data_IF_118339470015
#
_entry.id   IF_118339470015
#
_cell.length_a   1.000
_cell.length_b   1.000
_cell.length_c   1.000
_cell.angle_alpha   90.00
_cell.angle_beta   90.00
_cell.angle_gamma   90.00
#
_symmetry.space_group_name_H-M   'P 1'
#
loop_
_entity.id
_entity.type
_entity.pdbx_description
1 polymer ?
#
# COMPACT_ATOMS: atom_id res chain seq x y z
N UNK A 1 17.98 12.48 -14.16
CA UNK A 1 18.32 11.82 -14.90
C UNK A 1 17.62 11.66 -16.49
N UNK A 2 18.26 12.32 -17.69
CA UNK A 2 16.33 12.65 -18.48
C UNK A 2 16.14 11.27 -18.83
N UNK A 3 17.13 10.06 -18.78
CA UNK A 3 16.32 8.49 -19.50
C UNK A 3 15.38 8.31 -18.39
N UNK A 4 15.50 8.84 -17.24
CA UNK A 4 14.19 8.48 -16.23
C UNK A 4 12.83 9.05 -16.29
N UNK A 5 13.05 10.04 -16.84
CA UNK A 5 11.82 11.00 -17.11
C UNK A 5 11.60 10.58 -18.55
N UNK A 6 12.03 9.90 -19.80
CA UNK A 6 11.73 9.63 -20.64
C UNK A 6 10.95 8.37 -20.44
N UNK A 7 11.23 7.12 -19.44
CA UNK A 7 10.69 5.98 -19.23
C UNK A 7 9.51 6.59 -17.87
N UNK A 8 9.79 7.24 -17.42
CA UNK A 8 8.07 7.60 -16.68
C UNK A 8 7.29 7.94 -17.61
N UNK A 9 7.51 9.27 -18.81
CA UNK A 9 6.22 9.41 -19.50
C UNK A 9 5.87 8.59 -20.62
N UNK A 10 6.65 7.79 -21.01
CA UNK A 10 6.01 6.42 -21.64
C UNK A 10 5.13 5.48 -20.92
N UNK A 11 5.92 5.22 -19.91
CA UNK A 11 4.81 4.40 -18.67
C UNK A 11 3.33 5.08 -18.04
N UNK A 12 3.82 6.50 -18.54
CA UNK A 12 1.99 7.69 -18.29
C UNK A 12 1.26 7.32 -19.60
N UNK A 13 2.03 7.22 -20.54
CA UNK A 13 1.25 7.47 -21.51
C UNK A 13 0.54 6.05 -22.14
N UNK A 14 1.27 4.97 -21.58
CA UNK A 14 0.74 3.56 -22.32
C UNK A 14 -0.61 3.73 -21.02
N UNK A 15 -0.34 3.96 -19.18
CA UNK A 15 -1.76 4.13 -18.63
C UNK A 15 -2.71 5.07 -18.83
N UNK A 16 -2.83 5.99 -19.86
CA UNK A 16 -3.81 6.56 -20.22
C UNK A 16 -4.12 6.05 -21.68
N UNK A 17 -3.48 5.85 -22.68
CA UNK A 17 -4.45 5.42 -23.70
C UNK A 17 -4.68 4.02 -23.41
N UNK A 18 -4.42 3.21 -22.28
CA UNK A 18 -5.19 1.61 -22.09
C UNK A 18 -6.19 1.96 -21.01
N UNK A 19 -6.18 2.97 -19.97
CA UNK A 19 -6.82 2.89 -19.25
C UNK A 19 -8.21 4.00 -18.84
N UNK A 20 -7.28 5.30 -19.24
CA UNK A 20 -8.20 6.52 -18.89
C UNK A 20 -9.23 6.62 -20.18
N UNK A 21 -10.40 6.73 -19.63
CA UNK A 21 -11.78 6.97 -20.59
C UNK A 21 -12.52 8.00 -19.98
N UNK A 22 -13.53 8.44 -20.93
CA UNK A 22 -14.23 9.34 -21.07
C UNK A 22 -16.07 8.43 -20.60
N UNK A 23 -16.11 9.34 -18.98
CA UNK A 23 -17.52 8.93 -18.55
C UNK A 23 -18.40 10.13 -18.29
N UNK A 24 -19.79 9.85 -17.95
CA UNK A 24 -20.59 11.14 -17.41
C UNK A 24 -19.80 11.73 -16.32
N UNK A 25 -19.24 11.34 -15.37
CA UNK A 25 -18.37 11.37 -14.20
C UNK A 25 -16.59 12.69 -14.83
N UNK A 26 -16.94 12.65 -15.75
CA UNK A 26 -15.66 12.70 -16.31
C UNK A 26 -14.58 12.21 -16.75
N UNK A 27 -13.18 12.09 -16.67
CA UNK A 27 -12.05 11.27 -17.43
C UNK A 27 -12.19 10.34 -15.69
N UNK A 28 -12.09 8.76 -16.17
CA UNK A 28 -11.92 7.70 -15.15
C UNK A 28 -10.57 7.08 -15.28
N UNK A 29 -10.39 6.12 -14.56
CA UNK A 29 -10.03 4.95 -15.12
C UNK A 29 -10.33 3.81 -14.97
N UNK A 30 -10.59 2.76 -15.86
CA UNK A 30 -11.40 1.86 -16.56
C UNK A 30 -10.88 0.61 -16.96
N UNK A 31 -10.62 -0.10 -16.34
CA UNK A 31 -9.51 -1.59 -16.66
C UNK A 31 -10.61 -2.87 -17.31
N UNK A 32 -11.35 -2.36 -18.55
CA UNK A 32 -11.99 -3.87 -18.91
C UNK A 32 -13.42 -3.38 -18.16
N UNK A 33 -14.15 -2.54 -17.88
CA UNK A 33 -15.06 -2.48 -16.69
C UNK A 33 -15.28 -2.28 -15.68
N UNK A 34 -14.46 -2.66 -15.27
CA UNK A 34 -13.70 -2.15 -13.86
C UNK A 34 -13.48 -0.91 -13.41
N UNK A 35 -14.35 -0.29 -12.59
CA UNK A 35 -14.10 1.14 -11.96
C UNK A 35 -13.61 1.26 -10.61
N UNK A 36 -13.18 0.44 -10.38
CA UNK A 36 -12.97 0.57 -8.48
C UNK A 36 -12.38 2.14 -8.17
N UNK A 37 -12.64 2.28 -6.66
CA UNK A 37 -12.15 2.93 -6.09
C UNK A 37 -10.16 2.75 -5.66
N UNK A 38 -10.53 2.11 -5.61
CA UNK A 38 -8.58 1.97 -5.38
C UNK A 38 -8.21 1.95 -6.85
N UNK A 39 -8.28 2.13 -8.24
CA UNK A 39 -7.86 2.16 -9.16
C UNK A 39 -7.85 3.73 -9.24
N UNK A 40 -8.95 5.05 -9.45
CA UNK A 40 -8.67 5.72 -9.58
C UNK A 40 -7.65 6.46 -8.38
N UNK A 41 -8.13 5.53 -7.08
CA UNK A 41 -6.74 6.46 -5.58
C UNK A 41 -5.02 6.19 -6.20
N UNK A 42 -5.21 4.95 -6.19
CA UNK A 42 -3.46 5.00 -7.42
C UNK A 42 -3.09 5.46 -8.38
N UNK A 43 -4.17 5.66 -9.16
CA UNK A 43 -4.01 6.63 -10.36
C UNK A 43 -3.59 8.59 -9.92
N UNK A 44 -4.48 8.73 -9.04
CA UNK A 44 -4.19 10.22 -8.47
C UNK A 44 -2.89 10.61 -7.78
N UNK A 45 -2.95 9.24 -6.97
CA UNK A 45 -1.02 8.79 -6.33
C UNK A 45 0.08 9.13 -7.23
N UNK A 46 -0.06 8.64 -8.67
CA UNK A 46 1.10 8.55 -9.77
C UNK A 46 0.88 9.74 -10.29
N UNK A 47 -0.49 10.47 -10.78
CA UNK A 47 -0.37 11.92 -11.15
C UNK A 47 0.35 12.64 -9.30
N UNK A 48 0.50 12.45 -8.48
CA UNK A 48 0.86 13.39 -7.22
C UNK A 48 2.39 13.19 -7.77
N UNK A 49 2.71 11.80 -7.28
CA UNK A 49 4.08 11.76 -7.33
C UNK A 49 5.18 11.47 -8.42
N UNK A 50 4.33 11.89 -9.90
CA UNK A 50 4.90 11.92 -10.76
C UNK A 50 6.12 13.67 -11.16
N UNK A 51 7.71 12.85 -11.41
CA UNK A 51 8.35 14.56 -11.49
C UNK A 51 7.89 15.73 -12.37
N UNK A 52 7.01 15.28 -13.63
CA UNK A 52 6.77 15.75 -14.92
C UNK A 52 5.27 16.69 -14.63
N UNK A 53 5.55 18.49 -14.62
CA UNK A 53 4.71 18.71 -14.25
C UNK A 53 4.46 19.62 -15.34
N UNK A 54 2.56 19.40 -15.60
CA UNK A 54 1.67 20.29 -16.73
C UNK A 54 0.79 20.54 -16.12
N UNK A 55 0.10 21.52 -16.76
CA UNK A 55 -1.21 21.99 -16.41
C UNK A 55 -2.48 21.25 -16.86
N UNK A 56 -1.74 20.67 -17.30
CA UNK A 56 -3.11 19.31 -18.20
C UNK A 56 -3.42 18.28 -16.73
N UNK A 57 -1.68 17.92 -16.45
CA UNK A 57 -1.76 16.96 -14.89
C UNK A 57 -1.93 17.63 -14.08
N UNK A 58 -2.00 19.01 -13.98
CA UNK A 58 -2.66 19.91 -12.46
C UNK A 58 -4.03 19.65 -12.25
N UNK A 59 -4.50 20.25 -13.41
CA UNK A 59 -6.27 20.19 -13.82
C UNK A 59 -6.66 18.24 -13.08
N UNK A 60 -5.46 17.41 -13.80
CA UNK A 60 -6.14 15.96 -13.48
C UNK A 60 -6.33 15.29 -12.14
N UNK A 61 -4.93 16.21 -11.55
CA UNK A 61 -4.79 15.98 -9.68
C UNK A 61 -6.16 16.28 -9.55
N UNK A 62 -6.87 17.64 -9.12
CA UNK A 62 -7.93 18.04 -9.00
C UNK A 62 -9.13 17.19 -9.34
N UNK A 63 -9.21 16.93 -10.43
CA UNK A 63 -10.23 15.83 -10.94
C UNK A 63 -10.44 14.47 -9.96
N UNK A 64 -9.46 13.98 -10.41
CA UNK A 64 -9.58 12.69 -9.61
C UNK A 64 -9.39 13.01 -8.08
N UNK A 65 -9.07 13.86 -7.55
CA UNK A 65 -9.16 13.77 -6.34
C UNK A 65 -10.62 14.40 -5.79
N UNK A 66 -11.51 15.14 -6.61
CA UNK A 66 -12.75 15.35 -6.45
C UNK A 66 -13.49 14.25 -6.47
N UNK A 67 -12.80 13.58 -8.17
CA UNK A 67 -14.12 12.16 -8.24
C UNK A 67 -13.71 11.44 -6.65
N UNK A 68 -13.17 11.57 -6.21
CA UNK A 68 -12.93 10.46 -5.18
C UNK A 68 -14.00 11.22 -3.65
N UNK A 69 -13.55 12.54 -4.06
CA UNK A 69 -14.52 13.34 -2.59
C UNK A 69 -15.89 12.75 -2.71
N UNK A 70 -16.29 13.01 -4.02
CA UNK A 70 -17.68 13.05 -4.26
C UNK A 70 -18.10 12.10 -4.35
N UNK A 71 -17.73 10.41 -3.88
CA UNK A 71 -17.85 9.07 -3.59
C UNK A 71 -18.22 9.16 -2.27
N UNK A 72 -17.73 9.83 -1.14
CA UNK A 72 -17.93 9.84 0.11
C UNK A 72 -19.59 9.68 0.88
N UNK A 73 -19.42 8.80 1.23
CA UNK A 73 -20.86 8.97 1.84
C UNK A 73 -20.47 8.94 3.71
N UNK A 74 -20.65 9.40 4.22
CA UNK A 74 -20.16 9.90 6.35
C UNK A 74 -20.52 9.04 6.89
N UNK A 75 -22.13 8.29 6.45
CA UNK A 75 -22.76 6.89 7.18
C UNK A 75 -22.27 5.55 6.40
N UNK A 76 -22.03 5.63 5.32
CA UNK A 76 -21.97 4.26 4.89
C UNK A 76 -20.60 4.33 4.04
N UNK A 77 -19.72 4.66 4.50
CA UNK A 77 -18.40 4.68 3.75
C UNK A 77 -18.15 5.49 2.39
N UNK A 78 -17.14 4.66 1.80
CA UNK A 78 -16.87 4.97 0.41
C UNK A 78 -17.40 3.52 -0.62
N UNK A 79 -18.03 3.45 -1.52
CA UNK A 79 -18.52 2.71 -2.66
C UNK A 79 -17.01 1.91 -2.76
N UNK A 80 -17.22 0.65 -3.32
CA UNK A 80 -16.20 0.12 -4.28
C UNK A 80 -15.61 0.62 -5.73
N UNK A 81 -16.56 1.14 -6.17
CA UNK A 81 -16.33 1.96 -7.59
C UNK A 81 -17.10 3.13 -7.07
N UNK A 82 -16.27 4.40 -8.08
CA UNK A 82 -16.68 5.18 -8.12
C UNK A 82 -18.42 5.75 -8.46
N UNK A 83 -18.97 4.87 -9.59
CA UNK A 83 -20.14 4.90 -10.51
C UNK A 83 -21.29 3.99 -9.38
N UNK A 84 -20.86 3.46 -8.26
CA UNK A 84 -21.75 2.56 -7.34
C UNK A 84 -22.76 3.34 -6.54
N UNK A 85 -24.30 3.03 -6.28
CA UNK A 85 -24.65 3.39 -5.69
C UNK A 85 -24.69 2.36 -4.47
N UNK A 86 -24.45 1.36 -4.74
CA UNK A 86 -24.44 0.13 -3.31
C UNK A 86 -23.00 -0.52 -3.18
N UNK A 87 -23.13 -1.06 -2.17
CA UNK A 87 -21.99 -1.66 -1.41
C UNK A 87 -22.07 -3.15 -1.69
N UNK A 88 -21.51 -3.76 -2.57
CA UNK A 88 -21.71 -5.22 -3.15
C UNK A 88 -20.61 -6.19 -2.39
N UNK A 89 -19.14 -5.87 -1.83
CA UNK A 89 -18.66 -6.29 -1.12
C UNK A 89 -17.93 -5.15 0.11
N UNK A 90 -18.12 -5.92 1.51
CA UNK A 90 -17.40 -4.91 2.57
C UNK A 90 -16.10 -5.37 2.41
N UNK A 91 -15.48 -6.41 2.21
CA UNK A 91 -14.04 -6.72 2.25
C UNK A 91 -13.33 -5.62 0.85
N UNK A 92 -14.13 -5.40 -0.09
CA UNK A 92 -13.69 -4.64 -0.82
C UNK A 92 -13.56 -2.86 -0.76
N UNK A 93 -15.19 -2.83 -0.44
CA UNK A 93 -14.91 -1.56 0.58
C UNK A 93 -13.77 -1.13 1.53
N UNK A 94 -14.02 -1.82 2.58
CA UNK A 94 -12.93 -1.98 3.24
C UNK A 94 -11.08 -1.72 2.65
N UNK A 95 -11.00 -2.34 1.72
CA UNK A 95 -9.67 -2.44 0.81
C UNK A 95 -9.46 -1.62 0.35
N UNK A 96 -10.40 -0.26 -0.57
CA UNK A 96 -10.48 0.82 -1.20
C UNK A 96 -10.20 2.05 -0.51
N UNK A 97 -11.15 1.82 0.90
CA UNK A 97 -11.50 2.76 1.86
C UNK A 97 -9.99 3.40 2.38
N UNK A 98 -8.97 2.90 3.07
CA UNK A 98 -7.59 3.37 3.05
C UNK A 98 -6.86 3.82 1.59
N UNK A 99 -7.29 2.95 0.47
CA UNK A 99 -6.37 3.73 -0.69
C UNK A 99 -7.00 5.39 -1.07
N UNK A 100 -8.20 5.52 -0.90
CA UNK A 100 -8.87 6.79 -1.13
C UNK A 100 -8.38 7.96 -0.34
N UNK A 101 -8.37 7.67 1.13
CA UNK A 101 -7.75 8.20 2.10
C UNK A 101 -6.37 8.64 1.88
N UNK A 102 -5.66 7.36 1.73
CA UNK A 102 -4.23 7.79 1.46
C UNK A 102 -3.76 8.72 0.25
N UNK A 103 -4.10 8.56 -0.92
CA UNK A 103 -4.75 9.26 -2.08
C UNK A 103 -4.99 10.75 -1.82
N UNK A 104 -6.24 11.38 -0.62
CA UNK A 104 -6.64 12.23 -0.62
C UNK A 104 -5.68 12.89 0.49
N UNK A 105 -4.82 12.52 1.47
CA UNK A 105 -4.08 13.03 2.54
C UNK A 105 -2.92 13.63 1.35
N UNK A 106 -2.15 12.59 0.57
CA UNK A 106 -1.09 12.80 -0.49
C UNK A 106 -2.23 14.21 -1.12
N UNK A 107 -2.85 14.34 -1.90
CA UNK A 107 -3.58 15.59 -2.26
C UNK A 107 -3.55 16.51 -1.61
N UNK A 108 -4.18 16.33 -0.07
CA UNK A 108 -3.60 18.07 0.74
C UNK A 108 -2.14 17.94 0.82
N UNK A 109 -1.50 17.50 1.48
CA UNK A 109 0.11 17.68 1.26
C UNK A 109 0.63 18.27 0.32
N UNK A 110 -0.14 17.84 -1.44
CA UNK A 110 0.78 18.78 -2.36
C UNK A 110 -0.29 19.79 -2.59
N UNK A 111 -1.31 20.06 -2.26
CA UNK A 111 -2.32 21.49 -2.79
C UNK A 111 -2.66 22.20 -1.70
N UNK A 112 -2.97 21.88 -0.29
CA UNK A 112 -3.41 22.48 1.17
C UNK A 112 -4.84 21.66 0.92
N UNK A 113 -5.55 21.23 0.34
CA UNK A 113 -6.35 21.31 0.01
C UNK A 113 -7.32 20.56 1.20
N UNK A 114 -8.03 21.41 1.78
CA UNK A 114 -8.86 20.78 3.24
C UNK A 114 -9.60 20.24 3.38
N UNK A 115 -11.00 20.10 2.42
CA UNK A 115 -11.80 19.27 1.97
C UNK A 115 -11.11 17.84 2.16
N UNK A 116 -10.53 17.78 1.16
CA UNK A 116 -9.18 15.81 1.21
C UNK A 116 -9.16 15.92 2.34
N UNK A 117 -8.74 16.75 3.45
CA UNK A 117 -7.94 16.39 4.56
C UNK A 117 -9.14 15.93 5.32
N UNK A 118 -10.35 16.56 5.46
CA UNK A 118 -11.44 16.75 6.46
C UNK A 118 -12.32 15.10 5.83
N UNK A 119 -11.96 14.90 4.70
CA UNK A 119 -12.84 13.24 3.86
C UNK A 119 -11.82 12.20 4.24
N UNK A 120 -10.83 12.49 4.20
CA UNK A 120 -9.89 11.51 4.53
C UNK A 120 -10.08 11.04 5.79
N UNK A 121 -9.65 11.97 6.86
CA UNK A 121 -9.72 11.86 8.42
C UNK A 121 -11.24 11.38 8.27
N UNK A 122 -12.38 11.81 7.84
CA UNK A 122 -13.40 11.23 8.23
C UNK A 122 -13.61 9.74 7.69
N UNK A 123 -12.82 9.11 6.83
CA UNK A 123 -12.78 8.00 6.12
C UNK A 123 -12.28 7.05 6.89
N UNK A 124 -11.54 7.46 7.46
CA UNK A 124 -10.56 6.88 7.99
C UNK A 124 -10.63 6.52 10.20
N UNK A 125 -11.90 7.21 9.92
CA UNK A 125 -12.48 7.17 11.14
C UNK A 125 -13.96 6.42 11.00
N UNK A 126 -14.95 6.67 10.41
CA UNK A 126 -15.61 5.51 9.77
C UNK A 126 -15.18 4.10 9.50
N UNK A 127 -14.08 3.83 9.04
CA UNK A 127 -13.15 2.79 9.02
C UNK A 127 -13.08 1.88 10.36
N UNK A 128 -12.57 2.87 11.19
CA UNK A 128 -12.14 2.33 13.12
C UNK A 128 -13.35 1.83 13.36
N UNK A 129 -14.16 2.93 13.51
CA UNK A 129 -15.78 2.89 13.96
C UNK A 129 -16.32 1.73 13.64
N UNK A 130 -16.46 0.84 12.25
CA UNK A 130 -17.23 0.20 11.46
C UNK A 130 -16.08 -1.27 11.47
N UNK A 131 -15.06 -0.98 11.47
CA UNK A 131 -14.06 -2.18 11.64
C UNK A 131 -13.27 -2.12 12.64
N UNK A 132 -13.10 -2.10 13.49
CA UNK A 132 -12.25 -1.98 14.71
C UNK A 132 -10.88 -2.69 14.70
N UNK A 133 -9.57 -1.96 14.71
CA UNK A 133 -8.11 -2.37 14.60
C UNK A 133 -8.04 -3.53 15.22
N UNK A 134 -8.89 -3.40 16.65
CA UNK A 134 -8.62 -4.58 17.90
C UNK A 134 -9.46 -5.59 17.60
N UNK A 135 -10.08 -5.87 16.74
CA UNK A 135 -11.45 -7.08 16.31
C UNK A 135 -10.34 -7.88 15.79
N UNK A 136 -10.11 -8.90 15.85
CA UNK A 136 -9.49 -9.89 14.96
C UNK A 136 -10.22 -10.68 14.13
N UNK A 137 -11.55 -10.56 13.97
CA UNK A 137 -12.91 -10.74 13.37
C UNK A 137 -12.50 -9.87 12.00
N UNK A 138 -12.43 -8.88 12.11
CA UNK A 138 -12.01 -8.05 11.11
C UNK A 138 -10.40 -7.76 10.56
N UNK A 139 -9.58 -9.08 11.05
CA UNK A 139 -7.95 -8.87 10.80
C UNK A 139 -7.91 -9.59 9.22
N UNK A 140 -7.62 -8.52 8.40
CA UNK A 140 -7.57 -9.24 6.91
C UNK A 140 -5.90 -8.95 6.82
N UNK A 141 -5.01 -9.49 6.11
CA UNK A 141 -3.48 -8.82 6.00
C UNK A 141 -3.36 -8.17 4.91
N UNK A 142 -4.17 -8.19 3.89
CA UNK A 142 -3.81 -7.47 2.85
C UNK A 142 -4.60 -6.29 2.76
N UNK A 143 -5.88 -5.75 3.77
CA UNK A 143 -6.31 -4.77 4.37
C UNK A 143 -4.93 -3.71 5.15
N UNK A 144 -4.39 -4.25 5.59
CA UNK A 144 -3.39 -3.39 6.17
C UNK A 144 -2.68 -2.71 5.76
N UNK A 145 -1.62 -2.84 4.50
CA UNK A 145 -0.84 -1.89 4.16
C UNK A 145 -1.47 -0.49 4.09
N UNK A 146 -2.37 -0.56 3.32
CA UNK A 146 -2.25 0.95 2.43
C UNK A 146 -3.23 1.01 4.27
N UNK A 147 -4.12 0.74 4.85
CA UNK A 147 -4.18 1.43 6.16
C UNK A 147 -3.06 2.46 7.28
N UNK A 148 -1.95 1.51 7.16
CA UNK A 148 -0.77 1.76 7.42
C UNK A 148 -0.08 2.86 6.84
N UNK A 149 0.25 2.88 5.98
CA UNK A 149 0.41 3.92 5.46
C UNK A 149 -0.68 5.15 5.03
N UNK A 150 -1.79 5.25 5.00
CA UNK A 150 -2.53 6.17 4.79
C UNK A 150 -2.53 6.78 6.88
N UNK A 151 -2.34 5.89 7.91
CA UNK A 151 -2.12 6.29 9.64
C UNK A 151 -0.96 6.96 9.61
N UNK A 152 0.23 6.71 9.23
CA UNK A 152 1.33 7.25 9.33
C UNK A 152 1.18 8.78 8.20
N UNK A 153 0.84 8.58 7.30
CA UNK A 153 0.81 9.62 6.75
C UNK A 153 -0.54 10.83 7.62
N UNK A 154 -1.69 10.36 8.27
CA UNK A 154 -2.17 11.09 8.74
C UNK A 154 -1.61 11.92 10.36
N UNK A 155 -0.66 11.08 10.87
CA UNK A 155 -0.24 11.59 11.93
C UNK A 155 1.18 12.50 11.53
N UNK A 156 1.48 12.31 10.50
CA UNK A 156 1.93 13.71 9.82
C UNK A 156 1.85 15.13 9.91
N UNK A 157 0.52 14.78 9.13
CA UNK A 157 -0.25 15.72 9.17
C UNK A 157 -1.41 16.62 9.94
N UNK A 158 -1.91 15.69 10.72
CA UNK A 158 -2.57 16.20 12.06
C UNK A 158 -1.78 15.13 13.30
N UNK A 159 -0.75 15.74 13.81
CA UNK A 159 0.05 14.86 15.33
C UNK A 159 -1.11 15.13 16.21
N UNK A 160 -0.82 13.63 17.23
CA UNK A 160 -1.67 13.28 18.16
C UNK A 160 -3.06 13.15 17.88
N UNK A 161 -3.39 12.58 16.65
CA UNK A 161 -4.41 11.56 16.79
C UNK A 161 -4.34 9.84 17.32
N UNK A 162 -4.80 8.94 17.58
CA UNK A 162 -4.76 7.88 17.71
C UNK A 162 -3.94 6.90 16.79
N UNK A 163 -3.52 7.44 15.62
CA UNK A 163 -3.20 6.94 14.16
C UNK A 163 -1.83 5.63 14.39
N UNK A 164 -1.25 6.64 15.33
CA UNK A 164 -0.19 5.46 15.84
C UNK A 164 -0.49 4.53 16.84
N UNK A 165 -1.16 4.22 17.16
CA UNK A 165 -2.00 3.52 18.25
C UNK A 165 -2.42 2.41 17.91
N UNK A 166 -3.08 2.73 16.57
CA UNK A 166 -4.09 1.95 15.58
C UNK A 166 -3.05 1.67 14.72
N UNK A 167 -2.23 2.00 14.16
CA UNK A 167 -0.89 1.33 13.45
C UNK A 167 -0.29 0.31 14.55
N UNK A 168 0.20 0.32 15.71
CA UNK A 168 0.88 -0.45 16.21
C UNK A 168 -0.43 -2.01 16.86
N UNK A 169 -1.37 -1.49 16.77
CA UNK A 169 -2.18 -2.70 16.87
C UNK A 169 -2.46 -3.64 15.81
N UNK A 170 -2.56 -3.09 14.37
CA UNK A 170 -2.74 -3.65 13.28
C UNK A 170 -1.20 -4.33 12.92
N UNK A 171 -0.12 -3.90 13.67
CA UNK A 171 1.51 -4.32 13.17
C UNK A 171 1.14 -5.79 13.91
N UNK A 172 0.75 -5.43 15.66
CA UNK A 172 0.36 -6.56 16.33
C UNK A 172 0.03 -7.84 16.13
N UNK A 173 -1.26 -7.71 15.12
CA UNK A 173 -1.79 -8.38 14.75
C UNK A 173 -0.87 -9.07 13.37
N UNK A 174 -0.19 -8.41 12.51
CA UNK A 174 0.29 -8.84 11.26
C UNK A 174 1.49 -9.78 11.99
N UNK A 175 1.76 -9.53 13.24
CA UNK A 175 3.00 -10.09 13.65
C UNK A 175 2.81 -11.52 14.68
N UNK A 176 1.02 -11.64 14.38
CA UNK A 176 0.76 -12.96 15.45
C UNK A 176 0.43 -13.64 13.90
N UNK A 177 0.83 -13.49 12.78
CA UNK A 177 0.67 -14.54 11.63
C UNK A 177 1.97 -14.74 11.22
N UNK A 178 3.11 -14.07 11.91
CA UNK A 178 4.47 -14.37 11.17
C UNK A 178 5.06 -15.63 11.43
N UNK A 179 5.11 -16.33 10.39
CA UNK A 179 6.08 -17.61 10.34
C UNK A 179 7.41 -17.56 11.26
N UNK A 180 7.60 -18.28 12.19
CA UNK A 180 8.63 -18.27 13.09
C UNK A 180 9.25 -19.78 12.84
N UNK A 181 8.75 -20.80 12.15
CA UNK A 181 9.47 -22.03 12.20
C UNK A 181 9.79 -22.90 10.51
N UNK A 182 8.95 -22.80 9.08
CA UNK A 182 8.77 -23.45 8.50
C UNK A 182 9.43 -22.27 7.62
N UNK A 183 9.15 -21.40 7.41
CA UNK A 183 9.66 -19.87 6.50
C UNK A 183 9.36 -18.64 7.41
N UNK A 184 10.77 -18.65 8.07
CA UNK A 184 10.76 -17.16 9.20
C UNK A 184 10.65 -16.12 8.29
N UNK A 185 10.04 -15.30 8.92
CA UNK A 185 9.55 -14.11 8.18
C UNK A 185 8.61 -13.83 7.29
N UNK A 186 7.69 -14.93 7.08
CA UNK A 186 6.73 -14.55 6.31
C UNK A 186 5.18 -14.53 6.73
N UNK A 187 4.56 -13.62 5.99
CA UNK A 187 3.33 -13.87 6.97
C UNK A 187 2.06 -14.08 6.51
N UNK A 188 2.06 -15.54 7.34
CA UNK A 188 0.99 -16.21 6.83
C UNK A 188 0.89 -17.76 7.77
N UNK A 189 -0.58 -18.14 8.15
CA UNK A 189 -0.48 -18.80 8.66
C UNK A 189 -1.77 -20.06 8.47
N UNK A 190 -1.49 -21.14 8.83
CA UNK A 190 -2.86 -22.27 7.88
C UNK A 190 -3.68 -22.09 8.87
N UNK A 191 -4.08 -21.79 9.83
CA UNK A 191 -5.56 -21.49 10.27
C UNK A 191 -6.56 -19.99 9.85
N UNK A 192 -5.25 -19.60 8.95
CA UNK A 192 -6.20 -18.02 8.52
C UNK A 192 -6.63 -18.87 6.95
N UNK A 193 -7.86 -19.33 6.55
CA UNK A 193 -8.15 -19.96 5.32
C UNK A 193 -8.76 -19.25 4.44
N UNK A 194 -8.74 -17.56 5.02
CA UNK A 194 -9.49 -17.26 4.17
C UNK A 194 -7.61 -15.82 3.16
N UNK A 195 -6.89 -15.98 3.68
CA UNK A 195 -6.14 -14.98 3.33
C UNK A 195 -5.42 -14.99 2.07
N UNK A 196 -5.69 -16.18 1.39
CA UNK A 196 -5.27 -16.81 0.32
C UNK A 196 -3.75 -17.57 0.61
N UNK A 197 -3.07 -17.97 -0.75
CA UNK A 197 -2.12 -18.37 -0.81
C UNK A 197 -0.34 -17.43 -0.33
N UNK A 198 0.57 -18.02 0.51
CA UNK A 198 1.47 -17.14 0.48
C UNK A 198 2.52 -16.20 -0.65
N UNK A 199 2.71 -15.32 -0.58
CA UNK A 199 3.08 -14.65 -1.70
C UNK A 199 3.75 -13.53 -1.62
N UNK A 200 4.84 -12.71 -2.04
CA UNK A 200 5.85 -12.18 -1.72
C UNK A 200 5.01 -10.30 -1.90
N UNK A 201 3.71 -10.01 -2.18
CA UNK A 201 3.74 -9.47 -2.39
C UNK A 201 2.79 -8.63 -0.88
N UNK A 202 2.44 -9.69 -0.53
CA UNK A 202 1.95 -10.08 0.72
C UNK A 202 3.16 -9.49 1.71
N UNK A 203 4.24 -10.40 2.00
CA UNK A 203 5.02 -10.25 3.05
C UNK A 203 5.68 -9.11 2.66
N UNK A 204 6.41 -8.50 1.45
CA UNK A 204 7.37 -7.71 1.22
C UNK A 204 5.89 -5.97 1.78
N UNK A 205 4.58 -6.08 1.87
CA UNK A 205 3.53 -4.94 1.90
C UNK A 205 4.13 -4.97 3.29
N UNK A 206 3.55 -6.58 4.20
CA UNK A 206 3.83 -6.69 5.77
C UNK A 206 4.66 -5.95 6.89
N UNK A 207 6.41 -6.42 5.67
CA UNK A 207 7.39 -5.99 5.94
C UNK A 207 8.00 -4.14 6.19
N UNK A 208 6.86 -3.62 4.79
CA UNK A 208 6.91 -2.36 4.77
C UNK A 208 5.89 -1.55 6.42
N UNK A 209 5.00 -2.22 6.45
CA UNK A 209 4.39 -2.22 7.78
C UNK A 209 4.96 -2.13 9.12
N UNK A 210 5.58 -3.18 9.14
CA UNK A 210 6.42 -3.57 10.39
C UNK A 210 7.75 -2.58 10.33
N UNK A 211 8.31 -2.37 9.37
CA UNK A 211 9.47 -0.96 9.38
C UNK A 211 8.48 0.17 9.76
N UNK A 212 7.77 0.63 9.56
CA UNK A 212 7.31 2.00 9.69
C UNK A 212 6.60 1.94 11.37
N UNK A 213 6.17 1.02 11.72
CA UNK A 213 5.61 0.88 13.11
C UNK A 213 7.01 0.96 13.70
N UNK A 214 7.48 0.27 13.49
CA UNK A 214 9.34 0.29 14.25
C UNK A 214 10.21 1.66 14.36
N UNK A 215 9.92 2.32 12.95
CA UNK A 215 10.61 3.78 13.23
C UNK A 215 9.75 4.49 14.26
N UNK A 216 8.24 4.59 14.21
CA UNK A 216 7.38 5.51 15.60
C UNK A 216 7.65 5.09 16.65
N UNK A 217 7.35 3.20 16.94
CA UNK A 217 8.41 2.55 18.19
C UNK A 217 9.29 3.17 19.03
N UNK A 218 10.14 3.81 17.77
CA UNK A 218 11.76 4.64 18.41
C UNK A 218 11.58 5.97 18.51
N UNK A 219 10.98 6.35 17.88
CA UNK A 219 10.33 8.27 17.86
C UNK A 219 9.66 8.25 19.10
N UNK A 220 9.15 7.26 19.75
CA UNK A 220 8.47 8.02 21.45
C UNK A 220 9.18 6.66 22.57
N UNK A 221 10.59 6.32 22.45
CA UNK A 221 10.91 5.36 22.85
C UNK A 221 10.73 4.10 23.37
N UNK A 222 10.11 3.52 22.93
CA UNK A 222 8.89 2.40 23.48
C UNK A 222 9.99 1.33 22.47
N UNK A 223 10.88 1.02 23.68
CA UNK A 223 12.27 -0.15 23.70
C UNK A 223 11.33 -1.29 23.64
N UNK A 224 10.47 -1.62 24.37
CA UNK A 224 9.98 -3.09 23.92
C UNK A 224 8.96 -3.12 22.90
N UNK A 225 8.52 -2.36 22.21
CA UNK A 225 8.12 -2.55 20.97
C UNK A 225 8.94 -2.62 19.78
N UNK A 226 10.14 -1.50 19.74
CA UNK A 226 10.95 -1.38 18.96
C UNK A 226 11.80 -2.92 19.08
N UNK A 227 12.39 -3.83 20.30
CA UNK A 227 13.03 -4.48 20.16
C UNK A 227 12.60 -5.67 19.35
N UNK A 228 11.15 -5.56 19.80
CA UNK A 228 9.88 -6.94 19.25
C UNK A 228 10.16 -6.72 17.57
N UNK A 229 9.93 -5.16 17.18
CA UNK A 229 9.78 -4.89 15.89
C UNK A 229 11.10 -5.13 14.69
N UNK A 230 12.36 -5.26 15.53
CA UNK A 230 13.37 -5.18 14.47
C UNK A 230 13.31 -6.29 14.53
N UNK A 231 13.38 -7.82 15.45
CA UNK A 231 13.56 -9.10 15.62
C UNK A 231 12.74 -9.48 14.35
N UNK A 232 11.51 -9.06 14.14
CA UNK A 232 10.17 -9.59 13.23
C UNK A 232 10.72 -8.91 11.51
N UNK A 233 11.38 -8.10 11.58
CA UNK A 233 12.01 -6.97 10.19
C UNK A 233 12.93 -7.88 10.06
N UNK A 234 14.00 -7.92 10.81
CA UNK A 234 15.04 -8.93 10.85
C UNK A 234 14.42 -10.46 9.91
N UNK A 235 13.99 -10.80 10.56
CA UNK A 235 13.15 -12.47 10.04
C UNK A 235 12.40 -12.19 8.81
N UNK A 236 11.90 -10.89 7.99
CA UNK A 236 11.05 -10.76 7.28
C UNK A 236 11.80 -10.25 5.67
N UNK A 237 12.88 -9.66 6.76
CA UNK A 237 13.66 -8.90 5.43
C UNK A 237 14.97 -10.30 4.69
N UNK A 238 15.16 -11.04 5.67
CA UNK A 238 16.02 -12.38 5.31
C UNK A 238 14.68 -13.44 4.31
N UNK A 239 13.53 -13.62 4.49
CA UNK A 239 12.25 -13.95 4.11
C UNK A 239 12.32 -13.55 2.38
N UNK A 240 12.41 -12.38 2.60
CA UNK A 240 12.38 -11.13 0.87
C UNK A 240 13.77 -11.91 0.60
N UNK A 241 14.73 -11.55 0.93
CA UNK A 241 16.00 -12.11 0.48
C UNK A 241 16.33 -13.14 -0.32
N UNK A 242 15.58 -14.47 0.56
CA UNK A 242 15.98 -15.79 -0.22
C UNK A 242 14.46 -16.18 -1.22
N UNK A 243 13.49 -15.43 -1.65
CA UNK A 243 12.85 -15.04 -2.58
C UNK A 243 13.47 -14.63 -3.61
N UNK A 244 14.71 -13.68 -3.50
CA UNK A 244 15.34 -13.70 -4.80
C UNK A 244 16.30 -13.95 -5.84
N UNK A 245 16.10 -14.05 -7.06
CA UNK A 245 16.57 -14.78 -8.00
C UNK A 245 17.86 -14.79 -7.66
N UNK A 246 18.51 -15.78 -7.95
CA UNK A 246 20.13 -15.18 -7.58
C UNK A 246 20.78 -15.71 -9.57
N UNK A 247 21.77 -16.11 -9.53
CA UNK A 247 22.88 -16.46 -10.87
C UNK A 247 22.05 -17.48 -11.41
N UNK A 248 21.76 -18.30 -10.60
CA UNK A 248 21.55 -19.79 -10.56
C UNK A 248 19.85 -19.94 -10.51
N UNK A 249 19.62 -20.51 -10.98
CA UNK A 249 17.93 -20.95 -10.49
C UNK A 249 16.86 -19.81 -11.53
N UNK A 250 17.19 -18.65 -12.14
CA UNK A 250 16.93 -17.88 -13.74
C UNK A 250 16.93 -18.72 -15.24
N UNK A 251 16.92 -19.89 -15.06
CA UNK A 251 17.10 -20.53 -16.17
C UNK A 251 15.99 -20.81 -17.10
N UNK A 252 14.73 -20.61 -16.62
CA UNK A 252 13.35 -20.93 -16.52
C UNK A 252 12.84 -19.40 -17.70
N UNK A 253 13.48 -18.76 -17.47
CA UNK A 253 13.36 -16.96 -17.64
C UNK A 253 13.57 -16.83 -19.41
N UNK A 254 13.10 -16.29 -20.16
CA UNK A 254 13.26 -16.04 -21.55
C UNK A 254 14.97 -14.95 -21.54
N UNK A 255 14.89 -14.26 -20.80
CA UNK A 255 16.26 -13.38 -20.57
C UNK A 255 16.70 -13.75 -19.03
N UNK A 256 17.59 -14.63 -18.91
CA UNK A 256 17.90 -15.24 -17.70
C UNK A 256 18.82 -13.98 -16.69
N UNK A 257 19.57 -13.03 -17.50
CA UNK A 257 19.99 -11.89 -16.90
C UNK A 257 19.38 -10.93 -16.19
N UNK A 258 17.92 -10.67 -17.13
CA UNK A 258 17.12 -9.42 -16.55
C UNK A 258 16.23 -10.13 -15.30
N UNK A 259 16.80 -11.23 -15.25
CA UNK A 259 15.72 -12.12 -14.03
C UNK A 259 16.37 -12.01 -12.56
N UNK A 260 17.74 -12.14 -12.59
CA UNK A 260 18.74 -11.81 -11.40
C UNK A 260 18.37 -10.28 -10.80
N UNK A 261 18.12 -10.68 -9.62
CA UNK A 261 17.96 -9.46 -8.11
C UNK A 261 16.34 -9.94 -8.60
N UNK A 262 15.12 -10.27 -9.39
CA UNK A 262 13.84 -9.96 -9.09
C UNK A 262 13.23 -11.02 -8.15
N UNK A 263 12.18 -10.87 -7.60
CA UNK A 263 11.74 -12.23 -6.40
C UNK A 263 10.91 -12.75 -7.00
N UNK A 264 10.85 -14.27 -6.47
CA UNK A 264 10.10 -14.93 -7.12
C UNK A 264 8.62 -15.04 -6.37
N UNK A 265 7.29 -14.98 -7.25
CA UNK A 265 6.34 -14.83 -6.42
C UNK A 265 6.00 -15.36 -5.49
N UNK A 266 6.32 -17.27 -5.51
CA UNK A 266 5.93 -17.86 -4.52
C UNK A 266 7.51 -18.61 -4.96
N UNK A 267 7.55 -19.64 -3.59
CA UNK A 267 8.56 -20.43 -3.38
C UNK A 267 9.30 -21.46 -4.23
N UNK A 268 8.01 -21.84 -5.01
CA UNK A 268 7.68 -22.77 -6.16
C UNK A 268 7.34 -22.54 -7.51
N UNK A 269 7.10 -20.87 -7.60
CA UNK A 269 6.24 -20.75 -8.78
C UNK A 269 7.66 -19.84 -9.43
N UNK A 270 8.47 -20.29 -10.93
CA UNK A 270 9.37 -19.36 -11.29
C UNK A 270 8.39 -17.85 -12.14
N UNK A 271 8.01 -17.33 -11.44
CA UNK A 271 6.98 -16.53 -11.66
C UNK A 271 7.57 -15.19 -11.11
N UNK A 272 7.52 -14.05 -11.86
CA UNK A 272 7.91 -12.74 -11.60
C UNK A 272 6.31 -11.79 -11.54
N UNK A 273 6.19 -11.11 -10.81
CA UNK A 273 5.54 -9.63 -10.69
C UNK A 273 5.82 -8.98 -10.29
N UNK A 274 5.70 -7.49 -11.03
CA UNK A 274 6.14 -6.05 -10.83
C UNK A 274 5.62 -5.85 -9.56
N UNK A 275 4.77 -5.63 -9.21
CA UNK A 275 4.37 -5.16 -7.76
C UNK A 275 4.99 -6.03 -6.27
N UNK A 276 5.31 -7.30 -6.57
CA UNK A 276 5.94 -8.18 -6.08
C UNK A 276 7.40 -7.45 -5.46
N UNK A 277 8.33 -6.97 -6.66
CA UNK A 277 9.51 -7.04 -7.18
C UNK A 277 9.78 -5.29 -6.13
N UNK A 278 8.36 -4.27 -7.03
CA UNK A 278 8.50 -2.74 -6.57
C UNK A 278 8.47 -2.72 -4.77
N UNK A 279 7.50 -3.58 -4.01
CA UNK A 279 7.18 -3.40 -2.97
C UNK A 279 8.48 -4.05 -2.04
N UNK A 280 9.10 -5.25 -2.08
CA UNK A 280 10.39 -5.79 -1.85
C UNK A 280 11.50 -4.53 -1.90
N UNK A 281 11.80 -3.62 -3.08
CA UNK A 281 12.68 -2.96 -3.38
C UNK A 281 12.33 -1.46 -2.46
N UNK A 282 10.74 -1.41 -2.09
CA UNK A 282 10.57 -0.15 -1.33
C UNK A 282 10.83 -0.58 0.28
N UNK A 283 10.51 -1.97 0.83
CA UNK A 283 11.08 -2.38 2.18
C UNK A 283 12.32 -2.58 2.33
N UNK A 284 13.57 -2.82 1.18
CA UNK A 284 14.52 -3.07 1.50
C UNK A 284 15.24 -1.46 1.61
N UNK A 285 14.78 -0.45 0.90
CA UNK A 285 14.96 0.85 0.59
C UNK A 285 14.56 1.69 1.94
N UNK A 286 13.43 1.43 2.63
CA UNK A 286 13.17 1.73 4.21
C UNK A 286 14.11 1.47 5.32
N UNK A 287 14.14 -0.42 4.79
CA UNK A 287 14.95 -1.05 5.77
C UNK A 287 17.02 -0.62 5.95
N UNK A 288 17.37 0.14 4.76
CA UNK A 288 18.44 0.47 4.97
C UNK A 288 18.23 2.17 4.84
N UNK A 289 17.60 2.45 4.93
CA UNK A 289 17.48 4.08 5.53
C UNK A 289 17.65 3.73 7.12
N UNK A 290 16.66 3.23 7.52
CA UNK A 290 16.87 2.47 9.45
C UNK A 290 18.48 1.85 9.47
N UNK A 291 18.79 1.53 8.77
CA UNK A 291 20.15 0.62 9.41
C UNK A 291 21.30 1.76 9.15
N UNK A 292 21.18 2.52 8.01
CA UNK A 292 22.35 4.00 8.12
C UNK A 292 21.56 4.81 9.32
N UNK A 293 20.81 5.05 9.88
CA UNK A 293 20.18 5.69 11.01
C UNK A 293 21.19 5.00 12.43
N UNK A 294 20.96 3.78 12.22
CA UNK A 294 21.19 2.85 13.76
C UNK A 294 20.16 2.34 14.53
N UNK A 295 18.75 2.63 13.36
CA UNK A 295 17.81 2.15 13.92
C UNK A 295 17.23 0.66 13.21
N UNK A 296 18.31 0.01 12.40
CA UNK A 296 17.50 -1.93 12.38
C UNK A 296 19.11 -2.39 12.37
#
# INVERSE_FOLDING_TARGET
>A
RPALTSAHQNQFQALNDQWLQEHPLGQIIDFKGDRSLGAQALYLRALIASPVRTEQRAGNVEHFARLIRDGWRRTEGFPEAIDSTQVSSRFLQRFYTPQAALALLEHHQATGNLESLDIAVSALDWLERTFPSGDDRHFHPSQVPWLAESLVLLNKVRPGSDAVQTLFTLTDELLSIQDRRDFPGRFWQEKGTNYGRPNIVRDAQSTRVLLMALEHALDLDDKKRAERYQRAAASALENLRAHQYDVGGVEAFPNPGNAVGALRFRYNDALIRLDGVVFSAMAFEHAAKLAWQGKL
#
